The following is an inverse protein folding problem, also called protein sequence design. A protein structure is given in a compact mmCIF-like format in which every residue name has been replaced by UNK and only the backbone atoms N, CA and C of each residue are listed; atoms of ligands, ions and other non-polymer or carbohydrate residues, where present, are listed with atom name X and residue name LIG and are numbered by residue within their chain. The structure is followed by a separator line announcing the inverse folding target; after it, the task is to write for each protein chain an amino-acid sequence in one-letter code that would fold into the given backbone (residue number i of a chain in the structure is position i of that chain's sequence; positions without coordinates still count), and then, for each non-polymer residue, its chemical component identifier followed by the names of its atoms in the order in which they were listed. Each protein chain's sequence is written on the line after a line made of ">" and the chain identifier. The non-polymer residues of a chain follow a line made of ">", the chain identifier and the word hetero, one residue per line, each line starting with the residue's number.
data_IF_667537289721
#
_entry.id   IF_667537289721
#
_cell.length_a   1.000
_cell.length_b   1.000
_cell.length_c   1.000
_cell.angle_alpha   90.00
_cell.angle_beta   90.00
_cell.angle_gamma   90.00
#
_symmetry.space_group_name_H-M   'P 1'
#
loop_
_entity.id
_entity.type
_entity.pdbx_description
1 polymer ?
#
# COMPACT_ATOMS: atom_id res chain seq x y z
N UNK A 1 -8.54 13.03 -23.33
CA UNK A 1 -7.65 12.85 -23.68
C UNK A 1 -7.05 13.94 -22.37
N UNK A 2 -6.60 13.92 -21.28
CA UNK A 2 -5.70 13.82 -20.67
C UNK A 2 -4.46 14.20 -20.59
N UNK A 3 -3.94 15.92 -20.57
CA UNK A 3 -2.63 15.83 -20.93
C UNK A 3 -1.95 16.56 -19.78
N UNK A 4 -0.60 16.33 -18.50
CA UNK A 4 -0.81 16.46 -16.99
C UNK A 4 1.23 16.56 -17.60
N UNK A 5 1.57 17.33 -16.19
CA UNK A 5 2.79 17.41 -16.19
C UNK A 5 3.45 16.38 -15.60
N UNK A 6 4.69 15.21 -16.44
CA UNK A 6 5.15 14.45 -15.64
C UNK A 6 5.47 14.44 -14.34
N UNK A 7 5.30 14.04 -13.41
CA UNK A 7 5.92 14.41 -11.96
C UNK A 7 7.03 13.15 -11.86
N UNK A 8 7.85 13.88 -11.13
CA UNK A 8 9.27 12.58 -10.82
C UNK A 8 9.30 13.18 -9.21
N UNK A 9 9.42 11.93 -8.40
CA UNK A 9 9.35 11.48 -7.14
C UNK A 9 8.92 9.96 -6.97
N UNK A 10 8.97 10.13 -5.21
CA UNK A 10 8.34 8.93 -4.81
C UNK A 10 6.96 9.34 -4.34
N UNK A 11 6.12 8.56 -4.60
CA UNK A 11 4.63 8.71 -4.25
C UNK A 11 3.98 7.62 -3.22
N UNK A 12 3.35 8.26 -2.80
CA UNK A 12 2.78 8.15 -0.85
C UNK A 12 1.30 7.94 -1.23
N UNK A 13 0.73 7.20 -0.46
CA UNK A 13 -0.65 7.06 0.02
C UNK A 13 -1.06 7.71 1.41
N UNK A 14 -1.99 8.29 1.20
CA UNK A 14 -2.81 9.05 2.82
C UNK A 14 -4.17 8.37 2.83
N UNK A 15 -4.50 7.62 3.68
CA UNK A 15 -5.51 6.78 4.10
C UNK A 15 -6.20 7.60 5.50
N UNK A 16 -7.50 7.51 5.37
CA UNK A 16 -8.59 8.28 6.31
C UNK A 16 -9.22 7.95 6.24
N UNK A 17 -10.36 7.80 7.72
CA UNK A 17 -11.09 7.60 7.83
C UNK A 17 -12.55 8.90 8.12
N UNK A 18 -13.67 8.67 8.32
CA UNK A 18 -14.68 9.79 8.36
C UNK A 18 -16.15 8.98 8.83
N UNK A 19 -16.45 10.19 9.67
CA UNK A 19 -17.28 10.60 10.38
C UNK A 19 -18.04 12.09 10.51
N UNK A 20 -19.33 12.02 9.98
CA UNK A 20 -20.04 13.29 9.57
C UNK A 20 -19.69 13.92 8.96
N UNK A 21 -18.51 13.99 8.11
CA UNK A 21 -17.63 15.18 7.58
C UNK A 21 -16.64 15.42 8.37
N UNK A 22 -15.90 14.94 9.53
CA UNK A 22 -14.75 15.26 9.89
C UNK A 22 -13.84 13.84 9.99
N UNK A 23 -12.79 14.07 9.23
CA UNK A 23 -11.72 13.13 8.80
C UNK A 23 -10.23 13.05 9.79
N UNK A 24 -9.86 11.89 10.12
CA UNK A 24 -8.67 11.36 10.50
C UNK A 24 -7.51 10.31 9.55
N UNK A 25 -6.37 11.49 9.58
CA UNK A 25 -5.46 10.27 8.75
C UNK A 25 -5.05 9.23 9.88
N UNK A 26 -5.33 8.25 9.03
CA UNK A 26 -5.17 6.75 9.67
C UNK A 26 -3.46 6.25 9.43
N UNK A 27 -3.05 6.78 8.20
CA UNK A 27 -1.85 6.43 7.84
C UNK A 27 -1.27 7.14 6.46
N UNK A 28 -0.18 7.81 6.50
CA UNK A 28 0.31 7.85 5.34
C UNK A 28 1.71 6.97 5.36
N UNK A 29 2.06 6.13 4.44
CA UNK A 29 2.67 5.30 3.50
C UNK A 29 3.11 5.93 2.80
N UNK A 30 4.50 4.66 1.98
CA UNK A 30 5.24 5.23 0.79
C UNK A 30 4.91 3.90 -0.24
N UNK A 31 5.09 4.56 -0.98
CA UNK A 31 4.83 3.18 -2.61
C UNK A 31 6.12 3.23 -3.07
N UNK A 32 6.50 2.60 -2.96
CA UNK A 32 7.79 2.17 -3.67
C UNK A 32 7.76 1.11 -5.16
N UNK A 33 7.82 1.86 -6.10
CA UNK A 33 7.78 1.12 -7.53
C UNK A 33 8.54 0.23 -8.07
N UNK A 34 8.50 -1.08 -8.39
CA UNK A 34 9.11 -1.70 -9.15
C UNK A 34 10.01 -1.46 -10.05
N UNK A 35 11.61 -1.14 -9.94
CA UNK A 35 12.60 -0.77 -10.72
C UNK A 35 12.54 -1.56 -12.26
N UNK A 36 12.51 -0.73 -13.52
CA UNK A 36 12.75 -1.33 -14.56
C UNK A 36 11.36 -1.20 -15.38
N UNK A 37 9.89 -1.14 -14.76
CA UNK A 37 8.54 -1.27 -15.15
C UNK A 37 8.48 -0.01 -16.00
N UNK A 38 8.06 -0.17 -16.82
CA UNK A 38 7.79 0.89 -17.89
C UNK A 38 6.86 1.78 -17.62
N UNK A 39 5.35 1.43 -16.75
CA UNK A 39 4.38 2.27 -15.56
C UNK A 39 5.03 1.74 -14.01
N UNK A 40 4.58 2.97 -13.38
CA UNK A 40 4.95 2.85 -12.00
C UNK A 40 3.83 1.77 -11.00
N UNK A 41 4.46 0.54 -11.84
CA UNK A 41 4.18 -0.58 -10.88
C UNK A 41 4.37 -0.47 -9.40
N UNK A 42 3.83 -0.49 -8.58
CA UNK A 42 4.58 -0.27 -6.89
C UNK A 42 4.36 -1.94 -6.81
N UNK A 43 5.86 -1.99 -5.88
CA UNK A 43 6.22 -3.42 -5.43
C UNK A 43 5.83 -3.40 -4.05
N UNK A 44 6.26 -2.18 -2.87
CA UNK A 44 6.36 -1.99 -1.81
C UNK A 44 5.75 -1.03 -1.36
N UNK A 45 4.56 -1.14 -0.78
CA UNK A 45 3.51 -0.08 0.03
C UNK A 45 3.70 -0.55 1.71
N UNK A 46 4.47 0.95 2.33
CA UNK A 46 4.94 0.57 3.64
C UNK A 46 4.67 1.95 4.73
N UNK A 47 3.96 1.19 5.98
CA UNK A 47 4.15 2.75 6.59
C UNK A 47 5.19 3.59 7.23
N UNK A 48 6.40 2.98 6.61
CA UNK A 48 7.64 3.68 6.49
C UNK A 48 7.51 5.06 5.81
N UNK A 49 7.34 6.21 6.13
CA UNK A 49 7.70 7.51 5.28
C UNK A 49 8.65 8.34 5.66
N UNK A 50 8.93 8.95 5.05
CA UNK A 50 10.30 10.39 5.83
C UNK A 50 9.65 11.52 5.32
N UNK A 51 8.14 11.98 5.31
CA UNK A 51 7.74 13.24 4.51
C UNK A 51 6.42 13.00 5.06
N UNK A 52 5.98 12.77 6.14
CA UNK A 52 5.11 12.84 7.11
C UNK A 52 4.86 14.24 7.62
N UNK A 53 6.03 14.78 8.38
CA UNK A 53 5.60 16.17 8.99
C UNK A 53 5.55 17.08 7.32
N UNK A 54 6.16 17.18 6.28
CA UNK A 54 5.68 17.69 5.41
C UNK A 54 4.34 17.90 4.88
N UNK A 55 3.54 16.68 4.84
CA UNK A 55 2.29 16.17 4.73
C UNK A 55 1.33 16.91 5.68
N UNK A 56 1.32 16.08 6.78
CA UNK A 56 0.79 17.16 7.80
C UNK A 56 0.71 18.63 8.01
N UNK A 57 1.45 19.15 6.93
CA UNK A 57 1.53 21.05 7.35
C UNK A 57 1.24 21.69 5.68
N UNK A 58 1.58 20.95 4.75
CA UNK A 58 1.05 21.50 3.30
C UNK A 58 -0.10 20.68 2.88
N UNK A 59 -0.23 19.14 2.90
CA UNK A 59 -1.82 18.85 2.36
C UNK A 59 -2.84 18.30 3.30
N UNK A 60 -2.76 17.71 4.78
CA UNK A 60 -3.72 17.09 5.70
C UNK A 60 -4.81 18.40 5.83
N UNK A 61 -4.67 19.35 6.35
CA UNK A 61 -5.51 20.44 6.44
C UNK A 61 -6.30 20.80 5.42
N UNK A 62 -6.00 21.02 4.34
CA UNK A 62 -6.33 21.08 2.54
C UNK A 62 -7.39 19.88 2.24
N UNK A 63 -7.00 19.20 2.65
CA UNK A 63 -7.48 18.01 2.09
C UNK A 63 -8.57 17.17 2.90
N UNK A 64 -8.24 17.34 4.33
CA UNK A 64 -9.66 17.78 5.61
C UNK A 64 -10.76 18.68 4.88
N UNK A 65 -9.99 19.65 4.88
CA UNK A 65 -11.35 21.08 4.23
C UNK A 65 -11.79 20.53 2.76
N UNK A 66 -11.26 19.98 1.97
CA UNK A 66 -12.20 19.90 0.86
C UNK A 66 -12.64 18.24 0.56
N UNK A 67 -12.63 17.14 1.49
CA UNK A 67 -13.36 16.10 1.59
C UNK A 67 -14.52 16.50 2.70
N UNK A 68 -14.64 17.61 3.70
CA UNK A 68 -15.95 18.09 4.48
C UNK A 68 -16.53 19.18 3.45
N UNK A 69 -16.42 20.16 2.41
CA UNK A 69 -16.75 20.68 1.46
C UNK A 69 -17.42 19.83 0.40
N UNK A 70 -16.83 18.80 -0.10
CA UNK A 70 -17.37 17.99 -1.21
C UNK A 70 -18.68 16.81 -0.47
N UNK A 71 -19.05 17.25 0.13
CA UNK A 71 -19.76 16.80 1.28
C UNK A 71 -19.55 15.23 1.33
N UNK A 72 -18.39 14.34 1.42
CA UNK A 72 -17.92 13.81 2.04
C UNK A 72 -18.18 13.32 3.70
N UNK A 73 -18.92 12.30 3.87
CA UNK A 73 -19.80 11.67 5.79
C UNK A 73 -19.17 10.99 6.27
N UNK A 74 -19.54 9.82 5.60
CA UNK A 74 -18.87 8.59 6.64
C UNK A 74 -18.00 7.63 5.61
N UNK A 75 -17.02 6.65 5.97
CA UNK A 75 -16.42 5.59 5.25
C UNK A 75 -14.93 5.78 5.37
N UNK A 76 -14.42 5.42 4.76
CA UNK A 76 -12.85 5.56 4.71
C UNK A 76 -12.51 6.25 2.79
N UNK A 77 -11.37 6.97 2.59
CA UNK A 77 -10.79 7.41 1.64
C UNK A 77 -9.31 6.88 1.67
N UNK A 78 -8.83 7.26 0.84
CA UNK A 78 -7.46 7.35 0.22
C UNK A 78 -7.28 8.11 -1.01
N UNK A 79 -6.04 9.11 -0.97
CA UNK A 79 -5.26 10.27 -1.91
C UNK A 79 -4.18 9.58 -2.00
N UNK A 80 -3.68 9.53 -3.38
CA UNK A 80 -2.36 9.61 -3.69
C UNK A 80 -1.95 10.44 -3.93
N UNK A 81 -0.37 10.35 -3.91
CA UNK A 81 -0.01 11.80 -4.09
C UNK A 81 1.70 11.44 -4.34
N UNK A 82 2.26 12.35 -5.37
CA UNK A 82 3.85 12.25 -5.84
C UNK A 82 4.45 13.00 -4.71
N UNK A 83 5.28 13.12 -4.32
CA UNK A 83 6.36 14.23 -3.58
C UNK A 83 7.70 14.44 -4.50
N UNK A 84 7.11 15.63 -5.57
CA UNK A 84 8.26 15.67 -6.36
C UNK A 84 9.31 16.19 -6.24
N UNK A 85 10.45 16.61 -7.16
CA UNK A 85 11.93 17.02 -6.86
C UNK A 85 11.41 17.95 -6.71
N UNK A 86 10.89 19.10 -6.55
CA UNK A 86 10.69 20.49 -6.35
C UNK A 86 9.91 20.64 -5.17
N UNK A 87 10.27 19.41 -4.22
CA UNK A 87 10.05 19.75 -3.04
C UNK A 87 8.67 19.74 -2.12
N UNK A 88 7.39 19.44 -2.90
CA UNK A 88 5.93 19.61 -2.76
C UNK A 88 5.26 18.20 -3.35
N UNK A 89 4.09 18.04 -2.39
CA UNK A 89 3.41 17.07 -3.00
C UNK A 89 2.42 17.17 -3.87
N UNK A 90 2.02 16.14 -4.47
CA UNK A 90 1.06 16.44 -5.83
C UNK A 90 0.09 15.52 -5.86
N UNK A 91 -0.69 16.11 -5.86
CA UNK A 91 -2.56 14.94 -5.53
C UNK A 91 -2.15 14.48 -7.50
N UNK A 92 -2.72 13.28 -7.17
CA UNK A 92 -2.55 12.52 -8.52
C UNK A 92 -4.06 11.85 -8.60
N UNK A 93 -4.82 11.21 -7.70
CA UNK A 93 -5.88 10.50 -7.74
C UNK A 93 -6.65 10.61 -6.09
N UNK A 94 -7.95 10.28 -5.76
CA UNK A 94 -8.55 9.92 -4.89
C UNK A 94 -9.59 9.13 -4.92
N UNK A 95 -9.93 8.63 -3.73
CA UNK A 95 -10.62 7.08 -4.19
C UNK A 95 -11.35 6.89 -2.56
N UNK A 96 -12.82 7.14 -2.92
CA UNK A 96 -13.59 7.28 -1.53
C UNK A 96 -14.37 5.70 -0.77
N UNK A 97 -13.22 4.81 -0.96
CA UNK A 97 -13.60 3.39 -0.81
C UNK A 97 -12.07 3.03 -0.26
N UNK A 98 -12.03 1.41 0.30
CA UNK A 98 -11.05 1.53 0.48
C UNK A 98 -9.70 1.01 -0.60
N UNK A 99 -8.63 1.16 -0.53
CA UNK A 99 -7.61 0.55 -1.59
C UNK A 99 -7.50 -0.91 -1.99
N UNK A 100 -6.89 -0.68 -3.01
CA UNK A 100 -7.01 -1.98 -3.75
C UNK A 100 -5.51 -3.31 -3.12
N UNK A 101 -4.68 -1.85 -2.58
CA UNK A 101 -3.37 -2.32 -2.27
C UNK A 101 -2.90 -3.29 -1.00
N UNK A 102 -4.06 -3.68 -0.27
CA UNK A 102 -3.97 -4.50 1.10
C UNK A 102 -3.38 -3.84 1.98
N UNK A 103 -3.25 -2.93 1.62
CA UNK A 103 -2.50 -2.12 3.09
C UNK A 103 -3.68 -1.72 4.47
N UNK A 104 -4.88 -2.25 4.54
CA UNK A 104 -5.68 -2.03 5.21
C UNK A 104 -5.56 -3.31 6.19
N UNK A 105 -4.76 -4.40 6.20
CA UNK A 105 -4.51 -5.35 6.84
C UNK A 105 -2.57 -4.80 7.86
N UNK A 106 -1.73 -4.81 6.90
CA UNK A 106 -0.77 -4.25 8.33
C UNK A 106 -1.44 -2.73 8.57
N UNK A 107 -2.17 -1.59 8.03
CA UNK A 107 -2.65 -0.30 8.71
C UNK A 107 -3.27 -0.71 10.03
N UNK A 108 -4.04 -1.86 9.97
CA UNK A 108 -4.79 -2.29 11.19
C UNK A 108 -3.82 -2.72 12.23
N UNK A 109 -2.88 -3.90 12.08
CA UNK A 109 -1.67 -4.16 13.04
C UNK A 109 -1.04 -2.69 13.01
N UNK A 110 -0.88 -1.96 12.46
CA UNK A 110 0.44 -0.67 13.65
C UNK A 110 -0.88 0.19 14.00
N UNK A 111 -1.77 0.43 13.50
CA UNK A 111 -2.73 1.55 14.48
C UNK A 111 -3.86 1.26 15.32
N UNK A 112 -4.32 -0.32 14.86
CA UNK A 112 -5.39 -0.40 15.68
C UNK A 112 -7.01 -0.10 15.11
N UNK A 113 -7.09 0.39 14.01
CA UNK A 113 -7.63 0.61 13.11
C UNK A 113 -8.05 -0.37 12.09
N UNK A 114 -9.62 -0.70 12.24
CA UNK A 114 -10.00 -2.63 10.97
C UNK A 114 -11.31 -1.84 10.05
N UNK A 115 -10.49 -1.20 8.94
CA UNK A 115 -11.23 -0.25 8.09
C UNK A 115 -12.29 -1.48 7.46
N UNK A 116 -12.08 -2.74 7.21
CA UNK A 116 -12.84 -3.62 7.07
C UNK A 116 -13.87 -3.62 7.66
N UNK A 117 -13.69 -3.87 9.14
CA UNK A 117 -15.14 -3.82 10.53
C UNK A 117 -15.96 -2.68 10.41
N UNK A 118 -15.02 -1.81 9.97
CA UNK A 118 -15.55 -0.34 9.97
C UNK A 118 -16.33 0.02 9.06
N UNK A 119 -16.30 -0.47 7.73
CA UNK A 119 -17.70 0.03 6.31
C UNK A 119 -18.48 -1.52 6.82
N UNK A 120 -18.15 -2.68 7.50
CA UNK A 120 -19.43 -3.77 7.39
C UNK A 120 -20.27 -3.24 8.99
N UNK A 121 -19.72 -2.42 9.69
CA UNK A 121 -20.76 -1.78 10.77
C UNK A 121 -21.40 -1.44 10.32
N UNK A 122 -20.73 -0.52 9.42
CA UNK A 122 -21.54 0.58 8.89
C UNK A 122 -22.91 -0.13 8.27
N UNK A 123 -22.03 -0.57 7.35
CA UNK A 123 -23.55 -1.61 6.06
C UNK A 123 -24.51 -2.38 7.09
N UNK A 124 -24.13 -2.54 8.58
CA UNK A 124 -25.21 -2.96 9.07
C UNK A 124 -25.96 -2.63 10.21
N UNK A 125 -25.71 -0.93 10.11
CA UNK A 125 -26.17 0.35 10.58
C UNK A 125 -25.26 0.77 11.77
N UNK A 126 -24.44 0.86 12.11
CA UNK A 126 -24.24 1.15 13.07
C UNK A 126 -23.61 2.77 13.11
N UNK A 127 -24.21 3.34 14.04
CA UNK A 127 -24.20 4.92 14.14
C UNK A 127 -22.72 5.31 14.80
N UNK A 128 -21.81 5.34 14.12
CA UNK A 128 -20.32 5.89 14.59
C UNK A 128 -20.66 7.53 15.36
N UNK A 129 -19.84 8.13 16.05
CA UNK A 129 -19.85 9.36 15.87
C UNK A 129 -18.07 9.98 15.95
N UNK A 130 -18.37 11.11 16.08
CA UNK A 130 -16.67 11.93 15.74
C UNK A 130 -15.73 11.61 16.78
N UNK A 131 -16.16 10.88 18.24
CA UNK A 131 -15.42 10.32 19.05
C UNK A 131 -14.80 8.68 18.56
N UNK A 132 -15.52 8.06 18.26
CA UNK A 132 -15.18 6.79 17.16
C UNK A 132 -14.00 7.18 15.78
N UNK A 133 -13.67 7.99 15.66
CA UNK A 133 -12.67 8.11 14.57
C UNK A 133 -10.95 7.69 15.49
N UNK A 134 -10.36 7.04 14.38
CA UNK A 134 -9.25 6.90 15.09
C UNK A 134 -8.40 8.11 15.61
N UNK A 135 -7.43 7.82 16.20
CA UNK A 135 -6.87 8.64 16.41
C UNK A 135 -5.76 9.38 15.12
N UNK A 136 -5.79 10.50 14.63
CA UNK A 136 -5.20 10.89 13.80
C UNK A 136 -3.81 10.85 13.93
N UNK A 137 -2.78 10.02 12.62
CA UNK A 137 -1.49 10.06 12.98
C UNK A 137 -0.59 11.69 13.04
N UNK A 138 0.49 12.07 13.74
CA UNK A 138 0.79 12.84 14.05
C UNK A 138 2.24 12.47 14.25
N UNK A 139 2.66 11.36 14.06
CA UNK A 139 3.98 11.21 14.36
C UNK A 139 4.22 9.22 13.29
N UNK A 140 5.46 9.21 13.17
CA UNK A 140 5.96 7.82 12.77
C UNK A 140 5.44 6.91 13.52
N UNK A 141 4.74 5.30 13.14
CA UNK A 141 4.77 4.28 13.87
C UNK A 141 6.23 3.76 14.49
N UNK A 142 5.79 2.91 15.28
CA UNK A 142 7.00 2.62 15.89
C UNK A 142 7.03 0.90 15.08
N UNK A 143 6.17 0.44 14.60
CA UNK A 143 6.16 -1.03 13.86
C UNK A 143 5.88 -0.85 12.50
N UNK A 144 6.80 -1.42 11.77
CA UNK A 144 6.40 -1.10 10.10
C UNK A 144 5.31 -2.07 9.28
N UNK A 145 4.33 -1.73 8.86
CA UNK A 145 3.72 -2.23 8.12
C UNK A 145 3.91 -2.28 6.48
N UNK A 146 3.69 -3.45 6.09
CA UNK A 146 3.94 -3.60 4.35
C UNK A 146 3.13 -4.49 3.84
N UNK A 147 2.58 -4.10 2.37
CA UNK A 147 1.94 -4.75 0.85
C UNK A 147 3.04 -4.99 0.86
N UNK A 148 3.34 -6.19 0.08
CA UNK A 148 4.56 -6.91 -1.12
C UNK A 148 3.95 -7.30 -2.03
N UNK A 149 4.47 -7.03 -3.18
CA UNK A 149 3.56 -6.83 -4.76
C UNK A 149 4.33 -7.82 -5.61
N UNK A 150 4.59 -8.96 -5.89
CA UNK A 150 4.99 -9.52 -6.78
C UNK A 150 4.18 -9.48 -8.44
N UNK A 151 4.75 -8.64 -9.10
CA UNK A 151 4.04 -8.05 -10.41
C UNK A 151 4.90 -9.10 -11.98
N UNK A 152 4.33 -9.62 -12.12
CA UNK A 152 4.59 -10.75 -13.70
C UNK A 152 5.33 -9.81 -14.36
N UNK A 153 6.73 -10.28 -15.46
CA UNK A 153 7.54 -9.89 -16.16
C UNK A 153 6.78 -9.20 -17.24
N UNK A 154 7.43 -8.82 -18.03
CA UNK A 154 7.12 -7.82 -19.51
C UNK A 154 6.25 -8.97 -20.69
N UNK A 155 6.29 -10.35 -20.28
CA UNK A 155 5.73 -11.56 -20.75
C UNK A 155 3.96 -11.86 -20.73
N UNK A 156 3.56 -12.65 -21.27
CA UNK A 156 1.82 -12.79 -20.87
C UNK A 156 2.21 -13.87 -21.36
N UNK A 157 1.07 -15.38 -20.87
CA UNK A 157 1.11 -16.75 -20.97
C UNK A 157 0.23 -17.30 -19.79
N UNK A 158 0.65 -18.32 -19.52
CA UNK A 158 -0.61 -18.87 -18.38
C UNK A 158 0.42 -19.98 -17.18
N UNK A 159 0.16 -19.37 -16.21
CA UNK A 159 0.51 -20.46 -14.45
C UNK A 159 0.40 -21.31 -14.72
N UNK A 160 1.69 -22.16 -14.81
CA UNK A 160 1.77 -23.47 -14.80
C UNK A 160 1.60 -23.91 -13.07
N UNK A 161 2.20 -23.25 -12.31
CA UNK A 161 2.12 -23.29 -11.00
C UNK A 161 3.18 -22.65 -9.65
N UNK A 162 2.49 -22.31 -8.46
CA UNK A 162 3.50 -21.32 -7.81
C UNK A 162 3.80 -22.17 -6.61
N UNK A 163 5.05 -21.95 -6.49
CA UNK A 163 5.90 -22.91 -5.71
C UNK A 163 5.96 -21.95 -4.19
N UNK A 164 6.55 -22.30 -2.84
CA UNK A 164 6.93 -21.85 -2.01
C UNK A 164 5.89 -21.38 -0.66
N UNK A 165 4.44 -21.03 -1.69
CA UNK A 165 3.77 -20.96 -0.85
C UNK A 165 3.53 -21.37 0.50
N UNK A 166 3.46 -22.80 0.63
CA UNK A 166 3.33 -23.35 2.03
C UNK A 166 4.14 -22.46 3.19
N UNK A 167 5.28 -22.54 3.00
CA UNK A 167 6.75 -22.51 3.75
C UNK A 167 6.49 -20.83 4.31
N UNK A 168 6.42 -20.03 3.22
CA UNK A 168 5.98 -18.53 3.80
C UNK A 168 4.38 -18.38 4.23
N UNK A 169 3.62 -18.86 4.37
CA UNK A 169 2.24 -18.89 5.19
C UNK A 169 2.27 -19.53 6.57
N UNK A 170 3.56 -20.61 6.63
CA UNK A 170 3.80 -20.63 7.63
C UNK A 170 3.69 -20.16 8.69
N UNK A 171 4.02 -18.38 8.67
CA UNK A 171 4.63 -17.82 9.19
C UNK A 171 3.52 -16.95 10.17
N UNK A 172 3.82 -16.59 11.32
CA UNK A 172 2.51 -15.98 12.18
C UNK A 172 2.90 -14.58 11.98
N UNK A 173 1.65 -14.21 11.02
CA UNK A 173 1.16 -12.63 10.56
C UNK A 173 1.43 -12.25 9.17
N UNK A 174 2.16 -13.33 8.39
CA UNK A 174 1.89 -13.28 7.05
C UNK A 174 0.69 -13.51 6.29
N UNK A 175 0.26 -12.86 5.47
CA UNK A 175 -0.90 -12.95 4.59
C UNK A 175 -0.57 -12.91 3.27
N UNK A 176 -1.42 -14.00 2.59
CA UNK A 176 -1.98 -14.14 0.91
C UNK A 176 -3.00 -13.48 0.41
N UNK A 177 -2.67 -12.20 -0.59
CA UNK A 177 -4.30 -12.14 -1.61
C UNK A 177 -3.62 -12.71 -2.91
N UNK A 178 -3.80 -13.59 -3.27
CA UNK A 178 -3.77 -14.10 -5.03
C UNK A 178 -4.52 -13.56 -5.56
N UNK A 179 -3.89 -12.93 -7.13
CA UNK A 179 -4.49 -12.27 -7.96
C UNK A 179 -3.96 -13.53 -9.20
N UNK A 180 -3.66 -14.56 -9.08
CA UNK A 180 -3.50 -15.53 -9.45
C UNK A 180 -3.31 -16.52 -9.31
N UNK A 181 -3.89 -17.65 -9.83
CA UNK A 181 -3.77 -19.14 -9.55
C UNK A 181 -3.60 -20.01 -10.09
N UNK A 182 -3.14 -21.22 -10.40
CA UNK A 182 -2.47 -22.59 -11.22
C UNK A 182 -3.78 -22.24 -12.31
N UNK A 183 -3.32 -22.29 -13.06
CA UNK A 183 -3.98 -22.75 -14.52
C UNK A 183 -4.64 -20.96 -15.07
N UNK A 184 -3.93 -20.07 -14.37
CA UNK A 184 -4.98 -18.39 -15.00
C UNK A 184 -3.69 -18.26 -15.87
N UNK A 185 -4.65 -17.23 -16.78
CA UNK A 185 -3.57 -16.46 -17.77
C UNK A 185 -2.85 -15.45 -16.81
N UNK A 186 -2.23 -14.95 -17.56
CA UNK A 186 -1.18 -13.59 -17.12
C UNK A 186 -1.00 -12.71 -18.10
N UNK A 187 -1.19 -10.95 -18.06
CA UNK A 187 -0.79 -10.43 -18.90
C UNK A 187 0.79 -9.61 -18.00
N UNK A 188 1.95 -8.84 -19.49
CA UNK A 188 2.67 -8.03 -18.80
C UNK A 188 2.10 -7.18 -17.80
N UNK A 189 3.31 -6.92 -16.59
CA UNK A 189 3.11 -6.09 -15.59
C UNK A 189 1.94 -6.52 -15.13
N UNK A 190 1.29 -7.81 -14.55
CA UNK A 190 -0.09 -7.66 -13.38
C UNK A 190 0.22 -8.01 -12.70
N UNK A 191 -0.30 -7.74 -11.35
CA UNK A 191 -0.42 -8.40 -10.10
C UNK A 191 -0.49 -9.36 -9.70
N UNK A 192 0.38 -10.10 -9.51
CA UNK A 192 0.81 -11.54 -9.25
C UNK A 192 -0.08 -12.34 -7.88
N UNK A 193 0.32 -12.27 -6.88
CA UNK A 193 0.30 -12.18 -5.75
C UNK A 193 0.73 -11.09 -4.87
N UNK A 194 0.08 -10.79 -3.57
CA UNK A 194 0.04 -9.59 -2.51
C UNK A 194 0.24 -9.98 -1.52
N UNK A 195 1.71 -10.52 -0.48
CA UNK A 195 2.08 -10.64 0.70
C UNK A 195 1.87 -9.41 1.57
N UNK A 196 0.66 -9.46 3.00
CA UNK A 196 1.04 -8.78 3.66
C UNK A 196 1.68 -9.10 5.18
N UNK A 197 2.34 -8.10 5.88
CA UNK A 197 3.30 -8.53 7.08
C UNK A 197 3.79 -6.90 7.73
N UNK A 198 3.95 -7.47 9.02
CA UNK A 198 4.15 -6.49 10.20
C UNK A 198 5.52 -6.48 10.62
N UNK A 199 6.32 -5.56 10.72
CA UNK A 199 8.06 -5.90 11.38
C UNK A 199 7.72 -4.75 12.60
N UNK A 200 8.78 -5.22 13.42
CA UNK A 200 9.24 -4.05 14.61
C UNK A 200 9.86 -2.97 13.88
N UNK A 201 10.52 -3.13 12.55
CA UNK A 201 11.44 -1.91 12.11
C UNK A 201 11.74 -2.91 10.83
N UNK A 202 12.04 -1.85 9.76
CA UNK A 202 12.29 -1.82 8.43
C UNK A 202 13.67 -2.97 8.02
N UNK A 203 14.40 -3.44 8.68
CA UNK A 203 15.10 -4.40 8.52
C UNK A 203 14.31 -5.75 8.39
N UNK A 204 13.15 -5.99 9.28
CA UNK A 204 12.07 -7.26 9.34
C UNK A 204 12.01 -7.37 8.24
N UNK A 205 11.31 -6.06 7.60
CA UNK A 205 10.49 -5.64 6.59
C UNK A 205 10.71 -6.37 4.96
N UNK A 206 12.53 -5.73 5.07
CA UNK A 206 13.44 -5.89 4.14
C UNK A 206 13.62 -7.45 4.13
N UNK A 207 14.03 -8.16 5.14
CA UNK A 207 14.31 -9.61 5.23
C UNK A 207 13.10 -10.22 4.59
N UNK A 208 12.22 -10.05 5.39
CA UNK A 208 10.85 -10.78 4.71
C UNK A 208 10.88 -10.84 3.03
N UNK A 209 11.06 -9.42 2.79
CA UNK A 209 10.74 -9.32 1.14
C UNK A 209 11.95 -10.55 0.44
N UNK A 210 13.13 -10.74 1.34
CA UNK A 210 14.33 -11.12 0.83
C UNK A 210 13.73 -12.91 0.64
N UNK A 211 13.27 -12.82 1.96
CA UNK A 211 12.99 -14.11 1.88
C UNK A 211 11.75 -14.84 0.85
N UNK A 212 10.67 -13.78 0.88
CA UNK A 212 9.43 -14.04 -0.22
C UNK A 212 10.28 -14.51 -1.65
N UNK A 213 11.27 -13.27 -1.44
CA UNK A 213 12.06 -13.18 -3.01
C UNK A 213 12.81 -14.96 -3.69
N UNK A 214 13.40 -15.33 -2.02
CA UNK A 214 13.71 -16.77 -2.37
C UNK A 214 12.83 -17.84 -2.26
N UNK A 215 12.02 -17.70 -2.12
CA UNK A 215 10.70 -18.98 -1.78
C UNK A 215 9.77 -19.00 -2.70
N UNK A 216 9.55 -18.01 -2.82
CA UNK A 216 8.04 -17.75 -3.84
C UNK A 216 8.57 -18.00 -5.36
N UNK A 217 8.23 -19.15 -6.17
CA UNK A 217 8.37 -19.14 -7.87
C UNK A 217 6.77 -18.68 -8.29
N UNK A 218 6.65 -18.15 -9.45
CA UNK A 218 5.42 -18.02 -10.27
C UNK A 218 5.42 -18.77 -11.67
N UNK A 219 5.80 -19.76 -11.72
CA UNK A 219 6.30 -21.09 -12.89
C UNK A 219 5.22 -20.61 -13.89
N UNK A 220 5.62 -20.39 -15.26
CA UNK A 220 4.70 -20.37 -16.18
C UNK A 220 4.75 -21.94 -17.32
N UNK A 221 3.87 -21.79 -18.05
CA UNK A 221 3.62 -23.51 -18.90
C UNK A 221 5.25 -23.37 -19.74
N UNK A 222 6.21 -22.68 -19.85
CA UNK A 222 7.70 -23.08 -20.55
C UNK A 222 8.67 -23.39 -19.42
N UNK A 223 8.01 -22.98 -18.16
CA UNK A 223 8.94 -23.66 -16.97
C UNK A 223 9.70 -22.62 -16.49
N UNK A 224 9.90 -21.19 -16.81
CA UNK A 224 10.20 -20.21 -16.63
C UNK A 224 9.72 -19.13 -15.20
N UNK A 225 10.39 -18.70 -14.07
CA UNK A 225 9.54 -17.79 -13.10
C UNK A 225 9.21 -16.31 -13.73
N UNK A 226 7.88 -16.07 -13.74
CA UNK A 226 7.75 -14.64 -14.53
C UNK A 226 7.56 -13.59 -13.26
N UNK A 227 7.68 -13.89 -11.95
CA UNK A 227 7.27 -12.97 -10.64
C UNK A 227 8.47 -11.79 -11.05
N UNK A 228 8.35 -10.63 -11.12
CA UNK A 228 9.62 -9.60 -10.29
C UNK A 228 9.95 -9.57 -9.11
N UNK A 229 10.73 -9.35 -8.88
CA UNK A 229 11.52 -9.15 -7.82
C UNK A 229 12.00 -7.63 -7.57
N UNK A 230 11.22 -7.28 -6.13
CA UNK A 230 11.88 -6.18 -5.54
C UNK A 230 13.26 -6.36 -4.89
N UNK A 231 14.32 -5.44 -5.22
CA UNK A 231 15.81 -5.29 -4.65
C UNK A 231 16.29 -4.18 -4.09
N UNK A 232 15.51 -3.45 -4.33
CA UNK A 232 16.19 -1.56 -3.72
C UNK A 232 15.61 -1.89 -2.15
N UNK A 233 16.57 -2.62 -1.30
CA UNK A 233 16.04 -2.34 -0.10
C UNK A 233 16.81 -1.29 1.05
N UNK A 234 18.19 -0.34 0.12
CA UNK A 234 18.47 0.79 0.21
C UNK A 234 17.74 1.80 0.67
N UNK A 235 16.80 2.21 -0.72
CA UNK A 235 15.65 2.92 -0.86
C UNK A 235 14.75 2.61 0.15
N UNK A 236 14.33 1.58 0.55
CA UNK A 236 13.25 1.36 1.55
C UNK A 236 13.45 1.77 2.76
N UNK A 237 14.87 1.47 3.36
CA UNK A 237 15.73 2.06 4.26
C UNK A 237 16.03 3.41 4.14
N UNK A 238 16.20 3.71 3.42
CA UNK A 238 16.54 5.56 3.18
C UNK A 238 15.14 6.16 3.66
N UNK A 239 14.14 5.66 3.58
CA UNK A 239 12.23 6.54 3.62
C UNK A 239 12.28 5.89 5.13
N UNK A 240 13.01 5.12 5.76
CA UNK A 240 12.25 4.44 6.90
C UNK A 240 12.91 5.19 8.04
N UNK A 241 14.66 5.39 7.58
CA UNK A 241 15.54 6.00 8.41
C UNK A 241 16.27 7.71 8.30
N UNK A 242 15.42 8.44 7.23
CA UNK A 242 15.58 9.87 7.00
C UNK A 242 14.53 10.67 8.11
N UNK A 243 15.68 11.04 9.27
CA UNK A 243 15.13 11.82 10.30
C UNK A 243 15.25 12.97 10.08
#
# INVERSE_FOLDING_TARGET
>A
VVIERMLKGVEYTAYYALVKGEASLVSLFSDLAQPGTPNNCYAVNSTACDKLDVYLKEVDPYFRQALKQGGMKDGVCWIELIFDEDGHFYVIEMGYRMSGDMMAIPIKDVTGFNSYKWLVDYALGAKYTVNDLPVSQTKLYKDCGCAYILWSTNKQGKIHHIEGLDEILAEEGVHLAPNVYNGDNFVAHQYLLTFTFTGKDVDYVCNQIDKINKTIKVIDEDGEDVAMRFTDFDELRRIYYCK
#
